data_IF_837926207461
#
_entry.id   IF_837926207461
#
_cell.length_a   1.000
_cell.length_b   1.000
_cell.length_c   1.000
_cell.angle_alpha   90.00
_cell.angle_beta   90.00
_cell.angle_gamma   90.00
#
_symmetry.space_group_name_H-M   'P 1'
#
loop_
_entity.id
_entity.type
_entity.pdbx_description
1 polymer ?
#
# COMPACT_ATOMS: atom_id res chain seq x y z
N UNK A 1 -29.02 -5.08 -2.32
CA UNK A 1 -28.22 -3.80 -2.75
C UNK A 1 -27.52 -2.62 -1.74
N UNK A 2 -27.20 -2.96 -0.16
CA UNK A 2 -26.16 -2.35 0.24
C UNK A 2 -25.04 -2.82 0.38
N UNK A 3 -25.22 -4.63 0.82
CA UNK A 3 -24.13 -5.25 0.34
C UNK A 3 -22.68 -5.24 -0.59
N UNK A 4 -23.83 -5.44 -1.96
CA UNK A 4 -22.92 -5.07 -3.04
C UNK A 4 -22.34 -3.25 -2.82
N UNK A 5 -22.46 -2.38 -2.30
CA UNK A 5 -22.40 -0.86 -2.34
C UNK A 5 -20.72 -1.02 -1.90
N UNK A 6 -21.49 -1.72 -0.81
CA UNK A 6 -20.16 -1.95 0.19
C UNK A 6 -19.34 -2.67 -0.28
N UNK A 7 -19.48 -3.99 -0.68
CA UNK A 7 -18.06 -4.37 -1.25
C UNK A 7 -16.94 -3.43 -2.56
N UNK A 8 -18.40 -2.72 -3.28
CA UNK A 8 -17.51 -2.56 -4.36
C UNK A 8 -16.70 -1.07 -3.93
N UNK A 9 -17.32 0.08 -2.46
CA UNK A 9 -16.93 0.41 -2.13
C UNK A 9 -15.12 0.35 -1.41
N UNK A 10 -15.53 -0.77 -1.09
CA UNK A 10 -13.73 -1.31 -0.18
C UNK A 10 -13.05 -1.62 -1.35
N UNK A 11 -13.68 -2.53 -2.41
CA UNK A 11 -12.48 -2.81 -3.62
C UNK A 11 -11.89 -1.42 -3.95
N UNK A 12 -12.80 -1.06 -4.55
CA UNK A 12 -12.30 0.54 -5.23
C UNK A 12 -11.32 1.32 -4.41
N UNK A 13 -11.37 1.41 -3.21
CA UNK A 13 -10.60 2.12 -1.94
C UNK A 13 -9.33 1.53 -1.72
N UNK A 14 -9.66 0.26 -1.86
CA UNK A 14 -8.12 -0.55 -1.74
C UNK A 14 -7.21 -0.52 -2.98
N UNK A 15 -8.20 -0.81 -4.02
CA UNK A 15 -7.21 -0.38 -5.14
C UNK A 15 -6.66 0.91 -5.18
N UNK A 16 -6.99 1.98 -4.86
CA UNK A 16 -6.46 3.21 -5.04
C UNK A 16 -5.13 3.59 -3.57
N UNK A 17 -5.46 2.86 -2.18
CA UNK A 17 -4.85 2.47 -1.52
C UNK A 17 -3.19 1.60 -1.87
N UNK A 18 -3.92 0.66 -2.16
CA UNK A 18 -2.64 -0.31 -2.99
C UNK A 18 -2.09 0.57 -4.02
N UNK A 19 -2.15 1.92 -4.69
CA UNK A 19 -1.55 2.79 -6.27
C UNK A 19 -1.13 3.33 -4.98
N UNK A 20 -1.16 3.90 -3.85
CA UNK A 20 -0.67 5.19 -3.34
C UNK A 20 0.80 4.42 -2.78
N UNK A 21 0.49 3.41 -2.35
CA UNK A 21 1.48 2.40 -1.36
C UNK A 21 2.61 2.01 -2.54
N UNK A 22 2.18 1.55 -3.82
CA UNK A 22 2.75 1.08 -4.30
C UNK A 22 4.19 2.16 -5.29
N UNK A 23 3.33 3.32 -5.74
CA UNK A 23 4.33 3.95 -6.20
C UNK A 23 5.49 5.00 -5.40
N UNK A 24 5.14 5.13 -3.64
CA UNK A 24 5.14 5.89 -2.94
C UNK A 24 6.34 4.68 -2.73
N UNK A 25 6.34 3.28 -2.61
CA UNK A 25 7.27 2.48 -2.27
C UNK A 25 7.93 2.24 -3.75
N UNK A 26 7.80 2.10 -4.94
CA UNK A 26 8.96 2.22 -6.25
C UNK A 26 9.55 3.44 -5.98
N UNK A 27 8.85 5.03 -5.57
CA UNK A 27 9.66 6.19 -5.89
C UNK A 27 10.95 6.47 -4.81
N UNK A 28 10.38 5.71 -3.28
CA UNK A 28 11.52 5.33 -2.18
C UNK A 28 12.62 4.45 -2.41
N UNK A 29 12.73 3.46 -3.61
CA UNK A 29 13.18 2.39 -3.79
C UNK A 29 14.37 2.64 -4.95
N UNK A 30 13.30 3.49 -5.86
CA UNK A 30 14.62 3.47 -7.70
C UNK A 30 14.84 5.17 -6.87
N UNK A 31 14.21 6.32 -6.60
CA UNK A 31 14.45 7.62 -7.04
C UNK A 31 14.81 7.81 -6.01
N UNK A 32 14.30 7.56 -4.47
CA UNK A 32 15.43 8.25 -3.03
C UNK A 32 15.65 7.48 -2.72
N UNK A 33 16.23 6.22 -3.11
CA UNK A 33 16.98 4.98 -2.39
C UNK A 33 17.34 5.68 -0.68
N UNK A 34 16.45 4.89 0.21
CA UNK A 34 17.47 5.35 1.41
C UNK A 34 18.96 4.09 1.70
N UNK A 35 19.78 4.89 2.36
CA UNK A 35 21.54 3.59 2.57
C UNK A 35 20.69 2.55 3.35
N UNK A 36 20.84 1.55 2.95
CA UNK A 36 20.60 0.29 3.91
C UNK A 36 20.60 0.19 5.09
N UNK A 37 20.28 -1.20 5.36
CA UNK A 37 20.53 -1.41 7.20
C UNK A 37 21.72 -1.10 8.05
N UNK A 38 23.12 -0.78 7.17
CA UNK A 38 23.98 -0.10 8.19
C UNK A 38 24.61 1.28 7.60
N UNK A 39 23.82 1.86 7.28
CA UNK A 39 24.04 3.46 7.13
C UNK A 39 23.78 4.94 8.22
N UNK A 40 24.48 4.54 9.35
CA UNK A 40 24.92 5.36 10.26
C UNK A 40 25.57 6.38 10.53
N UNK A 41 25.37 7.54 9.07
CA UNK A 41 25.90 8.68 8.73
C UNK A 41 25.54 9.12 6.51
N UNK A 42 23.92 9.80 6.53
CA UNK A 42 23.96 10.15 5.66
C UNK A 42 22.79 11.12 6.31
N UNK A 43 22.59 11.69 7.08
CA UNK A 43 22.08 12.79 7.97
C UNK A 43 21.83 14.20 6.76
N UNK A 44 22.37 14.64 5.77
CA UNK A 44 22.78 15.71 5.44
C UNK A 44 22.87 15.55 3.94
N UNK A 45 21.80 15.26 3.71
CA UNK A 45 21.49 15.10 1.62
C UNK A 45 19.74 15.14 2.03
N UNK A 46 19.17 15.68 2.07
CA UNK A 46 17.40 16.04 1.41
C UNK A 46 17.55 15.61 0.37
N UNK A 47 17.11 14.60 0.26
CA UNK A 47 16.59 13.91 -1.09
C UNK A 47 15.23 14.35 -1.50
N UNK A 48 14.84 15.32 -3.04
CA UNK A 48 13.71 15.83 -3.31
C UNK A 48 13.43 15.28 -4.15
N UNK A 49 12.15 14.91 -4.19
CA UNK A 49 10.96 14.53 -5.56
C UNK A 49 9.87 15.19 -5.49
N UNK A 50 9.71 15.54 -6.90
CA UNK A 50 8.36 16.50 -6.82
C UNK A 50 8.02 17.67 -5.97
N UNK A 51 9.52 18.06 -5.54
CA UNK A 51 9.10 18.93 -4.57
C UNK A 51 9.20 18.73 -3.35
N UNK A 52 8.65 17.16 -2.93
CA UNK A 52 8.35 16.41 -1.30
C UNK A 52 9.91 16.29 -1.04
N UNK A 53 10.29 16.13 -0.16
CA UNK A 53 11.40 15.36 0.69
C UNK A 53 10.95 14.15 0.99
N UNK A 54 12.32 13.15 0.47
CA UNK A 54 12.12 11.94 1.11
C UNK A 54 11.48 11.49 2.44
N UNK A 55 11.56 11.98 3.64
CA UNK A 55 10.56 11.77 4.61
C UNK A 55 9.11 11.85 4.39
N UNK A 56 8.68 13.01 3.40
CA UNK A 56 7.24 13.03 3.02
C UNK A 56 7.02 11.92 2.33
N UNK A 57 7.65 11.70 1.13
CA UNK A 57 7.12 10.21 0.66
C UNK A 57 7.36 9.14 1.35
N UNK A 58 8.01 8.88 2.40
CA UNK A 58 7.97 7.74 3.27
C UNK A 58 6.73 7.93 4.56
N UNK A 59 6.48 8.87 4.72
CA UNK A 59 5.43 9.39 5.56
C UNK A 59 4.07 8.98 4.47
N UNK A 60 3.99 9.50 3.42
CA UNK A 60 2.31 8.68 2.42
C UNK A 60 2.66 7.50 2.25
N UNK A 61 4.24 6.91 2.24
CA UNK A 61 4.04 5.10 1.87
C UNK A 61 3.88 4.72 3.31
N UNK A 62 4.09 5.01 4.26
CA UNK A 62 3.23 4.22 5.63
C UNK A 62 1.76 4.45 5.60
N UNK A 63 1.39 5.49 5.81
CA UNK A 63 0.56 5.75 5.42
C UNK A 63 -1.01 5.41 4.74
N UNK A 64 -0.47 4.91 3.38
CA UNK A 64 -1.10 4.41 2.38
C UNK A 64 -0.95 3.07 2.68
N UNK A 65 0.27 2.62 3.17
CA UNK A 65 0.58 0.90 3.82
C UNK A 65 -0.60 0.24 4.85
N UNK A 66 -0.96 1.49 6.08
CA UNK A 66 -1.63 1.06 6.91
C UNK A 66 -3.27 1.32 6.40
N UNK A 67 -3.76 2.17 6.04
CA UNK A 67 -5.30 2.32 4.98
C UNK A 67 -5.25 1.01 4.04
N UNK A 68 -4.19 0.97 3.39
CA UNK A 68 -4.52 -0.88 2.04
C UNK A 68 -4.26 -1.90 3.83
N UNK A 69 -3.61 -1.70 4.51
CA UNK A 69 -3.72 -2.86 5.22
C UNK A 69 -4.93 -3.19 5.82
N UNK A 70 -5.84 -2.21 6.09
CA UNK A 70 -6.90 -2.05 6.80
C UNK A 70 -8.09 -2.71 5.90
N UNK A 71 -7.94 -1.74 5.20
CA UNK A 71 -9.04 -2.25 3.77
C UNK A 71 -8.79 -3.03 3.35
N UNK A 72 -7.66 -4.20 3.20
CA UNK A 72 -7.60 -5.58 2.06
C UNK A 72 -8.09 -6.47 3.41
N UNK A 73 -7.92 -6.61 5.43
CA UNK A 73 -8.48 -7.07 5.77
C UNK A 73 -9.89 -7.34 5.85
N UNK A 74 -10.62 -5.91 5.76
CA UNK A 74 -12.38 -6.08 5.43
C UNK A 74 -12.82 -6.56 4.14
N UNK A 75 -11.63 -6.35 3.35
CA UNK A 75 -12.03 -7.42 1.72
C UNK A 75 -12.57 -8.52 2.27
N UNK A 76 -10.76 -8.99 3.01
CA UNK A 76 -11.01 -10.86 3.19
C UNK A 76 -12.23 -11.62 3.90
N UNK A 77 -12.25 -10.46 4.49
CA UNK A 77 -13.71 -10.85 5.71
C UNK A 77 -14.94 -10.75 4.87
N UNK A 78 -15.00 -9.67 3.95
CA UNK A 78 -16.58 -9.65 3.26
C UNK A 78 -16.44 -10.62 2.08
N UNK A 79 -15.44 -11.04 1.88
CA UNK A 79 -15.33 -12.23 0.60
C UNK A 79 -14.61 -13.95 1.06
N UNK A 80 -14.80 -13.85 2.28
CA UNK A 80 -14.48 -15.19 3.12
C UNK A 80 -15.38 -16.17 2.68
N UNK A 81 -16.57 -15.77 2.21
CA UNK A 81 -17.55 -17.13 2.04
C UNK A 81 -17.12 -17.58 0.47
N UNK A 82 -17.20 -16.65 -0.83
CA UNK A 82 -16.36 -17.18 -1.95
C UNK A 82 -14.86 -17.79 -1.56
N UNK A 83 -14.08 -16.94 -0.82
CA UNK A 83 -12.49 -17.72 -0.68
C UNK A 83 -12.89 -19.46 -0.59
N UNK A 84 -14.23 -19.82 0.47
CA UNK A 84 -13.86 -21.09 1.54
C UNK A 84 -15.00 -21.79 -0.04
N UNK A 85 -15.54 -21.19 -0.69
CA UNK A 85 -16.36 -21.80 -1.95
C UNK A 85 -15.41 -22.18 -3.43
N UNK A 86 -14.17 -21.71 -2.95
CA UNK A 86 -13.16 -21.88 -4.17
C UNK A 86 -12.95 -23.58 -4.90
N UNK A 87 -14.00 -23.76 -5.99
CA UNK A 87 -13.05 -24.79 -6.28
C UNK A 87 -11.40 -25.95 -5.98
N UNK A 88 -11.42 -27.15 -5.77
CA UNK A 88 -10.31 -27.08 -5.23
C UNK A 88 -9.78 -27.52 -6.57
N UNK A 89 -8.44 -26.35 -6.93
CA UNK A 89 -7.77 -26.58 -8.51
C UNK A 89 -7.02 -27.93 -8.21
N UNK A 90 -7.70 -28.86 -8.53
CA UNK A 90 -6.78 -30.12 -8.61
C UNK A 90 -5.66 -29.71 -10.20
N UNK A 91 -5.13 -29.12 -9.57
CA UNK A 91 -4.02 -29.85 -10.63
C UNK A 91 -3.50 -31.14 -10.83
#
# INVERSE_FOLDING_TARGET
MKKVKLNAFIDIFSFFAFLFSFFSGVILWRVLPGGGFHGGRVFLTEQFFLGLARQDWKNIHHVSCLIFTILILCHLILHWNWIKNLPKMSG
#
